data_IF_570305283229
#
_entry.id   IF_570305283229
#
_cell.length_a   1.000
_cell.length_b   1.000
_cell.length_c   1.000
_cell.angle_alpha   90.00
_cell.angle_beta   90.00
_cell.angle_gamma   90.00
#
_symmetry.space_group_name_H-M   'P 1'
#
loop_
_entity.id
_entity.type
_entity.pdbx_description
1 polymer ?
#
# COMPACT_ATOMS: atom_id res chain seq x y z
N UNK A 1 -10.77 12.71 14.95
CA UNK A 1 -10.98 13.66 13.83
C UNK A 1 -10.74 12.39 12.76
N UNK A 2 -9.68 11.92 12.68
CA UNK A 2 -9.50 10.51 11.82
C UNK A 2 -10.23 8.95 12.44
N UNK A 3 -11.06 8.31 11.63
CA UNK A 3 -11.51 7.44 12.09
C UNK A 3 -10.89 6.37 11.11
N UNK A 4 -10.44 6.41 10.27
CA UNK A 4 -9.90 5.23 8.46
C UNK A 4 -9.11 5.60 8.64
N UNK A 5 -7.97 5.21 8.88
CA UNK A 5 -6.45 5.71 8.33
C UNK A 5 -6.34 4.28 7.26
N UNK A 6 -5.98 5.14 5.90
CA UNK A 6 -5.44 4.00 4.59
C UNK A 6 -3.96 4.16 4.63
N UNK A 7 -3.21 3.34 4.32
CA UNK A 7 -1.88 2.71 3.96
C UNK A 7 -2.09 1.70 3.05
N UNK A 8 -1.86 2.31 1.52
CA UNK A 8 -1.11 1.29 0.88
C UNK A 8 -0.20 0.80 0.08
N UNK A 9 0.20 -0.59 0.30
CA UNK A 9 1.38 -1.45 0.70
C UNK A 9 1.48 -2.62 -0.78
N UNK A 10 3.29 -2.22 -1.31
CA UNK A 10 3.07 -2.98 -2.69
C UNK A 10 3.74 -4.34 -2.37
N UNK A 11 4.44 -4.20 -1.23
CA UNK A 11 5.46 -5.64 -0.73
C UNK A 11 6.59 -5.26 -0.58
N UNK A 12 6.99 -3.30 -1.19
CA UNK A 12 8.69 -2.54 -1.14
C UNK A 12 8.81 -2.48 0.93
N UNK A 13 10.24 -2.67 0.76
CA UNK A 13 10.65 -1.74 1.90
C UNK A 13 10.20 -0.26 1.96
N UNK A 14 10.08 0.74 0.52
CA UNK A 14 10.20 1.55 0.47
C UNK A 14 8.88 1.94 0.89
N UNK A 15 7.61 1.48 0.36
CA UNK A 15 5.95 1.40 0.81
C UNK A 15 6.17 1.57 2.23
N UNK A 16 7.00 0.40 3.28
CA UNK A 16 6.60 -0.08 4.71
C UNK A 16 7.14 1.04 5.37
N UNK A 17 8.00 2.04 4.87
CA UNK A 17 8.64 3.19 5.76
C UNK A 17 7.31 4.39 5.65
N UNK A 18 5.88 4.09 5.20
CA UNK A 18 4.97 4.72 5.73
C UNK A 18 4.18 4.37 6.72
N UNK A 19 4.51 2.88 7.12
CA UNK A 19 3.98 1.95 8.43
C UNK A 19 3.95 3.07 9.91
N UNK A 20 5.31 2.96 9.75
CA UNK A 20 5.25 3.91 11.13
C UNK A 20 4.48 4.91 11.41
N UNK A 21 4.23 5.89 10.02
CA UNK A 21 3.57 7.29 10.72
C UNK A 21 1.66 7.17 10.58
N UNK A 22 2.00 6.23 9.49
CA UNK A 22 0.22 5.85 9.68
C UNK A 22 0.14 4.55 11.20
N UNK A 23 0.69 4.10 11.58
CA UNK A 23 0.70 3.85 13.20
C UNK A 23 0.52 4.79 14.28
N UNK A 24 1.47 5.86 14.02
CA UNK A 24 0.96 6.73 14.57
C UNK A 24 0.05 7.36 15.02
N UNK A 25 -0.38 7.73 13.81
CA UNK A 25 -1.78 8.56 13.49
C UNK A 25 -2.97 7.54 14.06
N UNK A 26 -2.88 6.50 13.46
CA UNK A 26 -4.07 5.65 14.02
C UNK A 26 -4.20 5.51 15.75
N UNK A 27 -2.96 5.15 16.46
CA UNK A 27 -2.84 5.06 17.76
C UNK A 27 -3.03 6.90 18.27
N UNK A 28 -2.98 7.54 17.59
CA UNK A 28 -3.38 9.03 18.39
C UNK A 28 -4.75 9.34 18.02
N UNK A 29 -5.34 8.87 17.08
CA UNK A 29 -6.61 9.12 16.89
C UNK A 29 -7.71 7.81 17.52
N UNK A 30 -7.13 7.11 17.74
CA UNK A 30 -7.74 5.85 17.60
C UNK A 30 -8.64 5.36 16.60
N UNK A 31 -8.46 5.15 15.62
CA UNK A 31 -8.74 5.00 14.47
C UNK A 31 -8.23 3.89 13.51
N UNK A 32 -9.13 2.79 12.81
CA UNK A 32 -8.26 1.87 11.92
C UNK A 32 -7.89 2.05 10.93
N UNK A 33 -6.70 1.23 11.44
CA UNK A 33 -5.72 1.53 10.02
C UNK A 33 -6.28 -0.06 9.44
N UNK A 34 -6.49 0.65 7.94
CA UNK A 34 -6.31 -0.04 6.76
C UNK A 34 -5.33 -0.45 5.67
N UNK A 35 -4.83 -1.70 5.98
CA UNK A 35 -3.48 -1.71 4.77
C UNK A 35 -4.32 -2.38 3.54
N UNK A 36 -4.19 -1.69 2.62
CA UNK A 36 -4.14 -1.59 1.22
C UNK A 36 -3.27 -2.30 0.25
N UNK A 37 -3.85 -3.50 -0.08
CA UNK A 37 -2.90 -4.21 -1.24
C UNK A 37 -3.93 -3.79 -2.63
N UNK A 38 -2.83 -3.26 -3.74
CA UNK A 38 -3.86 -3.63 -5.13
C UNK A 38 -2.66 -4.10 -6.04
N UNK A 39 -3.42 -5.21 -6.64
CA UNK A 39 -2.86 -6.41 -7.62
C UNK A 39 -3.17 -5.59 -9.34
N UNK A 40 -2.16 -5.16 -9.72
CA UNK A 40 -2.42 -4.53 -11.32
C UNK A 40 -2.72 -6.26 -11.77
N UNK A 41 -4.05 -5.75 -12.91
CA UNK A 41 -4.65 -7.09 -13.73
C UNK A 41 -2.94 -7.78 -14.50
N UNK A 42 -2.70 -8.96 -14.49
CA UNK A 42 -2.01 -9.30 -15.55
C UNK A 42 -2.09 -9.26 -16.80
N UNK A 43 -1.13 -8.70 -17.93
CA UNK A 43 -1.60 -8.60 -19.07
C UNK A 43 -1.91 -9.81 -19.68
N UNK A 44 -2.51 -9.76 -20.37
CA UNK A 44 -2.90 -11.24 -21.60
C UNK A 44 -1.24 -11.45 -22.41
N UNK A 45 -0.45 -12.59 -21.86
CA UNK A 45 0.57 -13.18 -22.42
C UNK A 45 0.17 -13.73 -23.21
N UNK A 46 0.14 -13.79 -24.29
CA UNK A 46 0.22 -14.44 -26.05
C UNK A 46 0.44 -16.25 -25.19
N UNK A 47 -0.29 -17.64 -25.24
CA UNK A 47 0.30 -18.78 -25.07
C UNK A 47 0.11 -19.14 -23.30
N UNK A 48 -0.11 -18.33 -22.73
CA UNK A 48 -0.74 -18.55 -21.21
C UNK A 48 -2.39 -18.57 -21.40
N UNK A 49 -2.48 -19.60 -20.39
CA UNK A 49 -3.94 -20.40 -20.75
C UNK A 49 -4.87 -19.79 -19.31
N UNK A 50 -6.16 -20.06 -19.41
CA UNK A 50 -6.75 -19.18 -18.42
C UNK A 50 -6.45 -19.86 -17.00
N UNK A 51 -6.14 -21.15 -17.01
CA UNK A 51 -5.28 -21.85 -15.66
C UNK A 51 -4.06 -21.68 -15.13
N UNK A 52 -3.25 -21.01 -16.06
CA UNK A 52 -1.77 -20.41 -15.97
C UNK A 52 -2.57 -19.03 -15.00
N UNK A 53 -3.09 -18.47 -15.64
CA UNK A 53 -3.42 -17.05 -15.00
C UNK A 53 -4.01 -17.43 -14.07
N UNK A 54 -4.96 -17.81 -13.53
CA UNK A 54 -5.50 -18.30 -12.43
C UNK A 54 -4.58 -18.52 -11.07
N UNK A 55 -4.02 -19.50 -11.64
CA UNK A 55 -2.41 -20.27 -10.94
C UNK A 55 -1.50 -18.93 -10.36
N UNK A 56 -1.39 -17.94 -11.23
CA UNK A 56 -0.81 -17.21 -11.07
C UNK A 56 -1.26 -15.79 -9.60
N UNK A 57 -2.30 -15.95 -10.12
CA UNK A 57 -3.48 -14.72 -8.92
C UNK A 57 -3.48 -15.75 -7.69
N UNK A 58 -4.08 -16.90 -7.87
CA UNK A 58 -3.97 -17.54 -6.67
C UNK A 58 -2.52 -17.64 -5.81
N UNK A 59 -1.43 -17.55 -6.32
CA UNK A 59 -0.23 -17.28 -5.81
C UNK A 59 0.04 -16.35 -5.06
N UNK A 60 -0.14 -14.91 -6.15
CA UNK A 60 -0.46 -13.47 -6.05
C UNK A 60 -1.12 -12.68 -4.65
N UNK A 61 -2.18 -13.36 -4.77
CA UNK A 61 -3.11 -13.32 -3.23
C UNK A 61 -2.62 -13.99 -2.25
N UNK A 62 -2.33 -14.93 -1.87
CA UNK A 62 -1.85 -16.02 -0.91
C UNK A 62 -0.35 -15.31 -0.67
N UNK A 63 0.12 -15.00 -0.99
CA UNK A 63 1.41 -14.04 -0.93
C UNK A 63 0.66 -12.43 0.08
N UNK A 64 0.30 -12.15 -0.37
CA UNK A 64 -0.56 -10.57 -0.19
C UNK A 64 -1.22 -10.76 1.29
N UNK A 65 -1.62 -12.05 1.40
CA UNK A 65 -2.05 -12.68 3.00
C UNK A 65 -1.08 -12.62 3.59
N UNK A 66 -0.11 -13.40 3.64
CA UNK A 66 1.29 -13.82 4.41
C UNK A 66 1.89 -12.55 4.94
N UNK A 67 1.90 -11.69 3.44
CA UNK A 67 2.63 -10.10 3.81
C UNK A 67 1.89 -9.37 4.79
N UNK A 68 0.44 -9.19 4.80
CA UNK A 68 -0.10 -8.83 5.83
C UNK A 68 -0.20 -9.49 7.19
N UNK A 69 -0.65 -10.45 7.16
CA UNK A 69 -0.16 -11.51 8.15
C UNK A 69 0.82 -11.24 9.03
N UNK A 70 2.03 -11.25 8.64
CA UNK A 70 3.46 -10.92 9.04
C UNK A 70 3.14 -9.18 9.55
N UNK A 71 2.98 -8.19 8.96
CA UNK A 71 2.88 -6.61 9.75
C UNK A 71 1.82 -7.20 10.39
N UNK A 72 0.54 -7.68 10.86
CA UNK A 72 -0.15 -7.36 11.87
C UNK A 72 0.59 -8.22 12.92
N UNK A 73 0.76 -9.07 12.92
CA UNK A 73 1.69 -9.74 13.69
C UNK A 73 2.73 -8.71 14.37
N UNK A 74 3.52 -7.66 14.15
CA UNK A 74 4.19 -6.86 14.37
C UNK A 74 3.59 -5.79 15.37
N UNK A 75 2.26 -5.83 14.42
CA UNK A 75 1.73 -4.62 15.53
C UNK A 75 0.33 -5.19 16.42
N UNK A 76 0.49 -6.27 16.86
CA UNK A 76 -0.37 -6.80 17.85
C UNK A 76 -0.16 -5.98 19.47
N UNK A 77 0.71 -5.31 19.55
CA UNK A 77 1.38 -5.00 20.98
C UNK A 77 0.39 -3.44 21.26
N UNK A 78 0.07 -2.93 19.54
CA UNK A 78 -0.39 -1.57 19.90
C UNK A 78 -2.03 -1.62 20.31
N UNK A 79 -2.65 -2.58 20.28
CA UNK A 79 -4.10 -2.93 20.29
C UNK A 79 -5.15 -2.07 19.33
N UNK A 80 -4.32 -1.64 18.05
CA UNK A 80 -4.63 -1.17 17.18
C UNK A 80 -5.95 -1.98 16.16
N UNK A 81 -6.87 -1.15 16.02
CA UNK A 81 -7.55 -2.19 14.91
C UNK A 81 -7.53 -2.04 13.55
N UNK A 82 -7.03 -3.33 13.36
CA UNK A 82 -6.82 -3.04 11.67
C UNK A 82 -7.08 -4.45 10.73
N UNK A 83 -7.11 -3.64 9.38
CA UNK A 83 -8.22 -4.33 8.27
C UNK A 83 -7.16 -4.18 7.28
N UNK A 84 -7.40 -5.98 6.89
CA UNK A 84 -6.50 -5.40 5.34
C UNK A 84 -7.30 -5.93 4.44
N UNK A 85 -6.91 -5.52 3.33
CA UNK A 85 -7.84 -5.63 2.20
C UNK A 85 -6.76 -5.43 0.99
N UNK A 86 -7.33 -6.89 -0.65
CA UNK A 86 -6.58 -7.24 -1.45
C UNK A 86 -7.58 -6.39 -2.28
N UNK A 87 -7.14 -5.75 -3.80
CA UNK A 87 -8.18 -5.63 -4.45
C UNK A 87 -7.36 -5.10 -5.69
N UNK A 88 -8.18 -5.40 -6.68
CA UNK A 88 -7.17 -5.73 -8.00
C UNK A 88 -7.83 -4.27 -8.91
N UNK A 89 -6.68 -3.56 -9.54
CA UNK A 89 -6.67 -2.46 -10.18
C UNK A 89 -5.49 -1.53 -10.68
N UNK A 90 -5.90 -0.37 -11.33
CA UNK A 90 -4.25 0.58 -11.01
C UNK A 90 -4.27 1.49 -9.76
N UNK A 91 -3.12 0.63 -9.41
CA UNK A 91 -2.98 1.39 -7.97
C UNK A 91 -3.18 2.53 -7.58
N UNK A 92 -2.77 3.74 -8.28
CA UNK A 92 -2.95 5.09 -7.81
C UNK A 92 -4.63 5.44 -8.11
N UNK A 93 -5.35 4.43 -8.67
CA UNK A 93 -7.08 4.67 -9.32
C UNK A 93 -7.52 4.41 -8.42
N UNK A 94 -7.03 2.97 -8.15
CA UNK A 94 -7.96 2.07 -7.26
C UNK A 94 -7.52 2.64 -5.81
N UNK A 95 -6.54 3.05 -5.29
CA UNK A 95 -6.13 3.70 -3.83
C UNK A 95 -7.02 4.92 -3.53
N UNK A 96 -7.28 5.50 -4.83
CA UNK A 96 -8.06 6.72 -4.26
C UNK A 96 -10.08 6.48 -4.84
N UNK A 97 -10.15 5.41 -5.15
CA UNK A 97 -11.59 5.34 -5.56
C UNK A 97 -11.69 4.43 -4.02
N UNK A 98 -11.17 3.57 -4.01
CA UNK A 98 -11.44 2.51 -2.59
C UNK A 98 -11.41 3.89 -1.20
N UNK A 99 -10.65 4.68 -0.87
CA UNK A 99 -10.81 5.76 -0.04
C UNK A 99 -11.98 6.53 -0.37
N UNK A 100 -12.72 6.79 -1.32
CA UNK A 100 -13.84 7.77 -1.44
C UNK A 100 -15.04 6.88 -1.38
N UNK A 101 -14.88 5.27 -1.44
CA UNK A 101 -15.88 4.24 -1.28
C UNK A 101 -16.37 3.54 0.01
N UNK A 102 -14.71 3.77 0.82
CA UNK A 102 -14.64 3.69 2.47
C UNK A 102 -14.47 4.16 3.40
N UNK A 103 -15.40 5.32 3.35
CA UNK A 103 -15.10 6.78 4.41
C UNK A 103 -13.63 6.75 4.33
N UNK A 104 -12.38 6.68 3.78
CA UNK A 104 -11.15 6.93 4.79
C UNK A 104 -11.24 8.42 4.88
N UNK A 105 -10.66 8.90 6.14
CA UNK A 105 -10.41 10.19 5.91
C UNK A 105 -8.42 10.82 6.10
N UNK A 106 -8.01 9.70 5.93
CA UNK A 106 -6.19 10.31 5.38
C UNK A 106 -5.95 9.27 4.67
N UNK A 107 -5.06 9.23 3.81
CA UNK A 107 -4.29 8.06 3.44
C UNK A 107 -2.95 8.60 3.81
N UNK A 108 -2.06 7.62 4.33
CA UNK A 108 -0.66 7.70 4.51
C UNK A 108 0.22 6.82 3.32
N UNK A 109 0.88 7.26 2.53
CA UNK A 109 1.42 7.16 1.45
C UNK A 109 2.89 7.17 1.84
N UNK A 110 4.29 6.04 1.36
CA UNK A 110 5.44 6.31 1.07
C UNK A 110 5.65 7.31 -0.47
N UNK A 111 6.71 8.49 -0.57
CA UNK A 111 7.40 9.10 -2.11
C UNK A 111 7.24 8.18 -3.04
N UNK A 112 7.27 6.40 -2.82
CA UNK A 112 8.17 5.75 -3.30
C UNK A 112 7.61 4.02 -3.17
N UNK A 113 7.22 3.47 -3.71
CA UNK A 113 7.15 2.05 -4.12
C UNK A 113 8.35 1.05 -4.78
N UNK A 114 8.20 0.27 -5.00
CA UNK A 114 8.62 -1.13 -5.86
C UNK A 114 9.66 -0.33 -7.49
N UNK A 115 8.90 0.74 -7.92
CA UNK A 115 9.69 1.00 -9.36
C UNK A 115 11.28 1.83 -8.52
N UNK A 116 11.07 2.12 -7.72
CA UNK A 116 12.94 2.97 -7.54
C UNK A 116 13.44 3.79 -8.04
N UNK A 117 12.62 4.85 -8.31
CA UNK A 117 13.03 5.88 -9.57
C UNK A 117 13.63 6.71 -8.11
N UNK A 118 14.56 7.40 -8.95
CA UNK A 118 15.81 8.87 -8.51
C UNK A 118 15.20 9.71 -7.58
N UNK A 119 16.26 10.08 -6.29
CA UNK A 119 16.07 10.82 -5.12
C UNK A 119 15.11 11.58 -5.31
N UNK A 120 14.77 12.30 -6.52
CA UNK A 120 13.76 13.72 -6.28
C UNK A 120 12.55 13.59 -7.08
N UNK A 121 12.14 12.34 -7.58
CA UNK A 121 11.05 11.98 -8.07
C UNK A 121 10.30 11.29 -7.27
N UNK A 122 9.06 11.65 -7.48
CA UNK A 122 7.56 11.18 -6.47
C UNK A 122 7.54 10.05 -7.26
N UNK A 123 7.18 8.92 -7.27
CA UNK A 123 6.82 7.89 -7.03
C UNK A 123 5.75 8.14 -8.23
N UNK A 124 5.02 7.61 -9.42
CA UNK A 124 3.77 7.53 -10.24
C UNK A 124 2.59 6.81 -9.47
N UNK A 125 2.69 6.08 -8.66
CA UNK A 125 1.45 5.67 -8.12
C UNK A 125 1.27 7.05 -6.83
N UNK A 126 2.24 7.32 -6.07
CA UNK A 126 2.09 8.47 -5.01
C UNK A 126 1.62 9.81 -5.56
N UNK A 127 2.37 10.05 -7.03
CA UNK A 127 1.55 11.88 -7.38
C UNK A 127 0.44 11.27 -7.86
N UNK A 128 0.10 10.15 -8.50
CA UNK A 128 -1.50 9.84 -9.01
C UNK A 128 -2.47 10.22 -7.82
N UNK A 129 -2.01 9.45 -6.64
CA UNK A 129 -3.09 9.59 -5.02
C UNK A 129 -2.97 10.97 -4.88
N UNK A 130 -1.88 11.93 -4.88
CA UNK A 130 -1.61 13.47 -4.48
C UNK A 130 -2.77 13.91 -5.38
N UNK A 131 -2.49 13.99 -5.93
CA UNK A 131 -3.77 14.48 -7.46
C UNK A 131 -5.04 14.16 -7.38
N UNK A 132 -5.12 12.67 -7.06
CA UNK A 132 -6.95 12.46 -7.45
C UNK A 132 -7.61 12.22 -5.96
N UNK A 133 -7.10 12.14 -4.85
CA UNK A 133 -7.38 12.11 -3.45
C UNK A 133 -8.70 13.54 -3.03
N UNK A 134 -9.35 13.14 -2.34
CA UNK A 134 -10.53 14.26 -2.31
C UNK A 134 -10.26 14.03 -0.80
N UNK A 135 -9.66 13.21 0.15
CA UNK A 135 -8.70 13.08 1.73
C UNK A 135 -7.69 13.76 1.67
N UNK A 136 -7.28 14.19 2.85
CA UNK A 136 -6.15 14.49 3.22
C UNK A 136 -4.93 13.34 2.93
N UNK A 137 -3.57 13.74 2.31
CA UNK A 137 -2.95 12.79 2.22
C UNK A 137 -1.55 13.20 3.07
N UNK A 138 -0.75 12.24 3.34
CA UNK A 138 0.10 12.64 4.25
C UNK A 138 1.28 11.56 3.42
N UNK A 139 2.37 12.21 2.82
CA UNK A 139 3.33 11.86 2.22
C UNK A 139 4.41 11.64 2.70
N UNK A 140 5.14 10.07 3.48
CA UNK A 140 6.61 9.78 4.07
C UNK A 140 7.47 9.83 2.35
N UNK A 141 8.18 10.93 3.16
CA UNK A 141 9.38 10.33 2.24
C UNK A 141 10.18 9.27 2.54
N UNK A 142 10.40 8.67 1.46
CA UNK A 142 11.05 7.06 1.21
C UNK A 142 12.50 7.94 0.88
N UNK A 143 13.39 6.92 2.41
CA UNK A 143 15.07 6.76 1.75
C UNK A 143 15.21 5.37 1.43
N UNK A 144 16.39 5.84 0.10
CA UNK A 144 16.89 4.42 0.03
C UNK A 144 17.22 4.21 1.24
N UNK A 145 17.57 2.54 1.49
CA UNK A 145 18.08 2.27 2.46
C UNK A 145 19.63 2.08 2.00
N UNK A 146 20.93 2.12 2.83
CA UNK A 146 21.86 2.26 2.52
C UNK A 146 22.54 0.77 2.13
N UNK A 147 22.18 -0.12 2.21
CA UNK A 147 22.00 -1.83 1.72
C UNK A 147 22.61 -1.82 0.33
N UNK A 148 22.32 -0.68 -0.84
CA UNK A 148 22.11 -0.57 -2.32
C UNK A 148 23.18 -0.30 -2.95
N UNK A 149 23.84 0.46 -1.88
CA UNK A 149 25.09 1.20 -2.50
C UNK A 149 26.51 0.39 -2.10
N UNK A 150 26.57 -0.76 -2.08
CA UNK A 150 27.97 -1.52 -2.41
C UNK A 150 28.10 -1.73 -3.66
N UNK A 151 29.12 -1.37 -4.67
CA UNK A 151 29.33 -1.56 -5.63
C UNK A 151 30.63 -3.42 -6.33
#
# INVERSE_FOLDING_TARGET
MFQRILLPLDGSEMAEQALPYAVAQSVHFGATLILLRVIEPFPHVRGMSLSDLAAIRDQTDEWSRHYFDRIVAHLQDTSLPIETVIIEGRPGVAITQYAEENDVDLIVISSRGRSGLSRWLLGTVAERVMRGATVPVLLVRAQATESQERP
#
